data_IF_689246223260
#
_entry.id   IF_689246223260
#
_cell.length_a   1.000
_cell.length_b   1.000
_cell.length_c   1.000
_cell.angle_alpha   90.00
_cell.angle_beta   90.00
_cell.angle_gamma   90.00
#
_symmetry.space_group_name_H-M   'P 1'
#
loop_
_entity.id
_entity.type
_entity.pdbx_description
1 polymer ?
#
# COMPACT_ATOMS: atom_id res chain seq x y z
N UNK A 1 36.53 13.63 -13.12
CA UNK A 1 35.88 13.97 -12.26
C UNK A 1 34.39 13.43 -12.37
N UNK A 2 33.78 12.61 -11.32
CA UNK A 2 32.47 11.93 -11.37
C UNK A 2 31.48 13.04 -10.76
N UNK A 3 30.41 13.06 -11.77
CA UNK A 3 29.46 14.31 -11.29
C UNK A 3 28.11 13.66 -11.25
N UNK A 4 27.24 14.14 -10.13
CA UNK A 4 25.85 13.63 -10.27
C UNK A 4 24.71 14.15 -9.49
N UNK A 5 23.45 14.20 -9.79
CA UNK A 5 22.62 14.84 -9.34
C UNK A 5 21.78 14.32 -8.40
N UNK A 6 22.00 14.30 -6.83
CA UNK A 6 21.13 13.96 -5.67
C UNK A 6 19.99 14.54 -5.64
N UNK A 7 18.42 14.23 -5.35
CA UNK A 7 17.23 14.44 -5.03
C UNK A 7 17.19 14.80 -3.66
N UNK A 8 17.04 15.94 -2.88
CA UNK A 8 17.22 16.38 -1.56
C UNK A 8 15.73 17.07 -1.21
N UNK A 9 14.77 16.60 -1.19
CA UNK A 9 13.67 17.09 -0.45
C UNK A 9 13.12 17.72 -1.65
N UNK A 10 12.57 18.89 -1.96
CA UNK A 10 11.81 19.67 -3.08
C UNK A 10 13.47 20.29 -3.94
N UNK A 11 14.49 19.83 -3.42
CA UNK A 11 15.71 19.96 -4.17
C UNK A 11 16.46 18.84 -5.05
N UNK A 12 17.34 20.04 -5.66
CA UNK A 12 18.66 18.75 -6.33
C UNK A 12 19.82 19.08 -5.67
N UNK A 13 20.68 18.46 -4.98
CA UNK A 13 21.79 18.40 -4.61
C UNK A 13 23.24 17.74 -5.92
N UNK A 14 24.25 18.69 -5.91
CA UNK A 14 25.09 18.37 -6.90
C UNK A 14 26.15 18.02 -6.48
N UNK A 15 26.61 16.30 -6.78
CA UNK A 15 27.84 16.05 -6.21
C UNK A 15 28.74 16.22 -6.83
N UNK A 16 30.38 16.16 -6.70
CA UNK A 16 31.38 16.00 -7.51
C UNK A 16 32.45 15.63 -6.65
N UNK A 17 32.82 14.27 -7.51
CA UNK A 17 33.64 13.22 -6.68
C UNK A 17 35.07 13.01 -7.13
N UNK A 18 36.02 13.21 -7.35
CA UNK A 18 37.40 12.80 -8.07
C UNK A 18 37.33 11.49 -8.01
N UNK A 19 38.32 11.25 -9.00
CA UNK A 19 37.58 9.80 -9.95
C UNK A 19 38.77 8.73 -9.57
N UNK A 20 39.91 9.24 -8.21
CA UNK A 20 40.39 8.77 -7.21
C UNK A 20 39.64 7.85 -5.88
N UNK A 21 38.70 8.78 -5.72
CA UNK A 21 37.72 8.06 -4.73
C UNK A 21 36.63 8.19 -5.28
N UNK A 22 36.18 7.68 -6.56
CA UNK A 22 35.01 6.79 -7.11
C UNK A 22 35.01 5.71 -7.87
N UNK A 23 34.32 4.54 -7.41
CA UNK A 23 34.40 3.34 -7.60
C UNK A 23 33.77 2.58 -8.70
N UNK A 24 32.81 3.21 -8.53
CA UNK A 24 31.80 2.97 -9.70
C UNK A 24 29.87 3.37 -9.06
N UNK A 25 29.35 3.07 -9.99
CA UNK A 25 27.65 3.07 -9.38
C UNK A 25 27.04 1.64 -9.20
N UNK A 26 26.54 1.89 -8.67
CA UNK A 26 25.53 0.53 -8.17
C UNK A 26 24.37 0.59 -8.62
N UNK A 27 24.26 0.22 -9.57
CA UNK A 27 22.71 0.11 -10.12
C UNK A 27 21.91 -1.75 -9.75
N UNK A 28 20.41 -1.28 -9.46
CA UNK A 28 20.03 -2.68 -9.44
C UNK A 28 19.47 -3.44 -10.66
N UNK A 29 18.79 -4.46 -11.22
CA UNK A 29 18.64 -4.93 -11.51
C UNK A 29 17.19 -4.75 -12.32
N UNK A 30 16.09 -4.07 -11.69
CA UNK A 30 15.07 -3.44 -11.54
C UNK A 30 14.75 -2.38 -13.40
N UNK A 31 16.05 -1.82 -13.65
CA UNK A 31 16.58 -0.75 -14.74
C UNK A 31 16.62 -1.45 -15.55
N UNK A 32 16.55 -3.27 -16.04
CA UNK A 32 16.36 -4.22 -16.75
C UNK A 32 15.49 -4.66 -17.61
N UNK A 33 14.26 -4.37 -16.46
CA UNK A 33 12.85 -4.83 -16.51
C UNK A 33 12.46 -4.46 -17.73
N UNK A 34 12.28 -4.57 -18.76
CA UNK A 34 11.20 -4.01 -20.18
C UNK A 34 9.58 -4.49 -20.13
N UNK A 35 8.74 -3.31 -20.48
CA UNK A 35 7.70 -3.91 -20.30
C UNK A 35 7.05 -2.75 -21.49
N UNK A 36 6.32 -2.76 -21.98
CA UNK A 36 5.19 -2.25 -23.02
C UNK A 36 3.96 -2.21 -22.69
N UNK A 37 3.49 -2.51 -21.71
CA UNK A 37 2.30 -2.45 -20.76
C UNK A 37 2.23 -1.54 -20.12
N UNK A 38 0.79 -0.90 -19.92
CA UNK A 38 0.64 0.42 -19.22
C UNK A 38 0.72 -0.32 -17.28
N UNK A 39 0.85 0.84 -16.48
CA UNK A 39 0.92 0.45 -14.85
C UNK A 39 -0.83 0.03 -14.67
N UNK A 40 -1.89 0.18 -15.49
CA UNK A 40 -3.14 -0.23 -15.52
C UNK A 40 -3.00 -1.80 -15.73
N UNK A 41 -2.74 -1.80 -16.98
CA UNK A 41 -2.68 -3.24 -17.56
C UNK A 41 -1.95 -4.05 -16.47
N UNK A 42 -0.98 -3.52 -15.77
CA UNK A 42 -0.11 -4.82 -15.25
C UNK A 42 -0.74 -5.22 -14.05
N UNK A 43 -1.34 -4.05 -13.05
CA UNK A 43 -2.20 -4.35 -11.96
C UNK A 43 -3.89 -5.21 -12.83
N UNK A 44 -4.34 -4.69 -13.53
CA UNK A 44 -5.40 -5.90 -14.08
C UNK A 44 -4.99 -7.28 -14.17
N UNK A 45 -3.76 -7.43 -15.03
CA UNK A 45 -3.22 -8.53 -15.05
C UNK A 45 -2.85 -9.94 -13.73
N UNK A 46 -2.46 -8.70 -12.74
CA UNK A 46 -2.06 -9.41 -11.65
C UNK A 46 -3.50 -10.23 -11.14
N UNK A 47 -4.30 -9.18 -11.02
CA UNK A 47 -5.52 -9.64 -10.36
C UNK A 47 -6.13 -10.56 -10.89
N UNK A 48 -5.84 -10.66 -12.63
CA UNK A 48 -6.51 -11.86 -13.00
C UNK A 48 -6.33 -13.24 -12.93
N UNK A 49 -4.74 -13.09 -12.44
CA UNK A 49 -4.08 -14.21 -12.82
C UNK A 49 -3.27 -13.94 -10.56
N UNK A 50 -4.15 -14.61 -10.05
CA UNK A 50 -3.83 -14.81 -8.77
C UNK A 50 -2.88 -16.16 -8.31
N UNK A 51 -1.67 -15.55 -7.65
CA UNK A 51 -1.08 -17.19 -7.06
C UNK A 51 -1.50 -17.51 -5.90
N UNK A 52 -2.24 -18.98 -6.08
CA UNK A 52 -2.40 -19.94 -4.81
C UNK A 52 -3.78 -19.59 -4.23
N UNK A 53 -4.43 -18.28 -4.75
CA UNK A 53 -5.57 -18.18 -4.45
C UNK A 53 -7.37 -18.23 -5.66
N UNK A 54 -8.08 -17.71 -4.89
CA UNK A 54 -9.00 -17.41 -5.93
C UNK A 54 -8.90 -15.67 -6.19
N UNK A 55 -9.87 -15.20 -7.43
CA UNK A 55 -9.96 -14.55 -7.58
C UNK A 55 -10.25 -13.05 -6.54
N UNK A 56 -10.25 -11.74 -7.10
CA UNK A 56 -10.57 -10.84 -5.81
C UNK A 56 -11.99 -10.91 -5.44
N UNK A 57 -12.99 -10.99 -6.93
CA UNK A 57 -14.31 -10.95 -7.17
C UNK A 57 -15.06 -12.33 -6.53
N UNK A 58 -14.32 -13.48 -6.58
CA UNK A 58 -14.75 -14.86 -6.24
C UNK A 58 -14.51 -14.56 -4.52
N UNK A 59 -13.84 -13.86 -3.81
CA UNK A 59 -13.20 -13.40 -2.17
C UNK A 59 -14.24 -12.87 -1.97
N UNK A 60 -14.60 -11.57 -2.62
CA UNK A 60 -15.83 -10.44 -2.48
C UNK A 60 -17.09 -11.23 -2.46
N UNK A 61 -17.45 -11.92 -3.18
CA UNK A 61 -18.32 -12.89 -3.44
C UNK A 61 -19.52 -12.74 -1.51
N UNK A 62 -20.69 -12.08 -1.57
CA UNK A 62 -21.35 -12.70 -0.65
C UNK A 62 -21.17 -11.75 0.77
N UNK A 63 -19.87 -10.82 0.76
CA UNK A 63 -19.20 -10.55 1.63
C UNK A 63 -19.87 -9.01 2.03
N UNK A 64 -19.74 -8.35 3.65
CA UNK A 64 -20.66 -7.31 3.75
C UNK A 64 -19.91 -6.22 4.24
N UNK A 65 -18.75 -6.16 5.03
CA UNK A 65 -17.53 -5.41 5.11
C UNK A 65 -16.20 -5.98 4.91
N UNK A 66 -15.55 -5.18 4.09
CA UNK A 66 -14.04 -4.93 3.52
C UNK A 66 -13.61 -4.44 3.78
N UNK A 67 -12.36 -4.37 3.92
CA UNK A 67 -11.13 -3.57 4.72
C UNK A 67 -10.28 -3.94 4.05
N UNK A 68 -9.80 -2.42 2.98
CA UNK A 68 -8.39 -2.41 2.08
C UNK A 68 -7.57 -1.87 2.96
N UNK A 69 -6.42 -2.32 3.57
CA UNK A 69 -5.37 -2.63 4.52
C UNK A 69 -4.33 -1.33 3.62
N UNK A 70 -4.12 -0.44 3.35
CA UNK A 70 -3.05 0.67 2.75
C UNK A 70 -1.84 0.82 3.92
N UNK A 71 -1.34 1.06 3.26
CA UNK A 71 0.55 2.01 3.98
C UNK A 71 0.11 3.54 4.15
N UNK A 72 0.34 4.16 4.83
CA UNK A 72 -0.03 5.83 4.88
C UNK A 72 1.20 6.67 3.71
N UNK A 73 0.76 7.75 4.40
CA UNK A 73 1.87 8.43 2.94
C UNK A 73 3.04 8.89 3.00
N UNK A 74 4.17 8.32 3.91
CA UNK A 74 5.24 7.59 3.82
C UNK A 74 6.17 6.83 2.97
N UNK A 75 5.39 6.32 2.29
CA UNK A 75 5.48 5.04 1.31
C UNK A 75 4.83 5.06 -0.25
N UNK A 76 6.13 5.14 -0.68
CA UNK A 76 6.06 5.32 -2.39
C UNK A 76 5.23 3.81 -3.25
N UNK A 77 4.02 3.64 -2.69
CA UNK A 77 3.04 2.78 -3.06
C UNK A 77 2.46 3.45 -4.24
N UNK A 78 2.23 2.82 -5.30
CA UNK A 78 1.56 3.86 -6.85
C UNK A 78 0.07 3.54 -6.33
N UNK A 79 -0.34 4.00 -5.41
CA UNK A 79 -1.78 4.05 -4.78
C UNK A 79 -2.73 4.65 -5.52
N UNK A 80 -2.71 5.41 -6.94
CA UNK A 80 -3.50 6.41 -7.20
C UNK A 80 -3.65 5.70 -8.80
N UNK A 81 -2.99 4.54 -8.75
CA UNK A 81 -3.10 3.34 -10.37
C UNK A 81 -4.13 2.39 -9.34
N UNK A 82 -3.49 1.64 -8.44
CA UNK A 82 -4.26 0.40 -8.10
C UNK A 82 -5.13 0.10 -7.44
N UNK A 83 -5.01 1.64 -6.15
CA UNK A 83 -6.47 1.49 -5.30
C UNK A 83 -8.14 1.96 -6.56
N UNK A 84 -7.89 2.92 -7.67
CA UNK A 84 -8.88 2.92 -8.08
C UNK A 84 -9.26 1.49 -8.55
N UNK A 85 -8.58 0.79 -9.53
CA UNK A 85 -8.98 -0.52 -10.14
C UNK A 85 -8.82 -1.63 -8.53
N UNK A 86 -8.26 -1.63 -7.15
CA UNK A 86 -9.11 -2.78 -6.77
C UNK A 86 -10.69 -2.15 -6.21
N UNK A 87 -10.90 -0.85 -6.27
CA UNK A 87 -12.46 -0.28 -5.68
C UNK A 87 -13.11 -0.97 -6.59
N UNK A 88 -12.72 -0.34 -8.20
CA UNK A 88 -13.77 -1.21 -9.01
C UNK A 88 -14.19 -2.10 -8.88
N UNK A 89 -13.12 -3.47 -8.71
CA UNK A 89 -13.68 -4.88 -8.66
C UNK A 89 -14.57 -5.21 -7.44
N UNK A 90 -14.26 -4.85 -6.35
CA UNK A 90 -14.82 -4.91 -4.90
C UNK A 90 -16.15 -4.38 -5.02
N UNK A 91 -16.40 -3.04 -5.78
CA UNK A 91 -17.70 -2.73 -5.80
C UNK A 91 -18.33 -3.48 -6.77
N UNK A 92 -17.57 -3.95 -7.98
CA UNK A 92 -18.56 -4.61 -9.00
C UNK A 92 -18.91 -6.04 -8.60
N UNK A 93 -17.94 -6.70 -7.63
CA UNK A 93 -18.14 -8.07 -7.17
C UNK A 93 -18.86 -7.64 -5.59
N UNK A 94 -19.23 -6.97 -4.99
CA UNK A 94 -19.77 -6.82 -4.11
C UNK A 94 -20.50 -5.56 -3.57
N UNK A 95 -21.89 -5.03 -4.37
CA UNK A 95 -21.95 -3.59 -4.52
C UNK A 95 -22.86 -3.07 -3.01
N UNK A 96 -23.13 -4.17 -2.33
CA UNK A 96 -23.85 -3.80 -1.11
C UNK A 96 -23.54 -4.00 0.11
N UNK A 97 -21.97 -3.95 -0.08
CA UNK A 97 -20.45 -4.59 0.94
C UNK A 97 -20.16 -2.91 1.16
N UNK A 98 -20.27 -2.70 2.70
CA UNK A 98 -19.21 -1.47 3.36
C UNK A 98 -17.69 -1.73 2.66
N UNK A 99 -17.39 -0.81 2.19
CA UNK A 99 -15.64 -0.89 1.71
C UNK A 99 -14.87 0.36 2.44
N UNK A 100 -14.13 -0.40 3.33
CA UNK A 100 -12.80 0.77 3.82
C UNK A 100 -11.54 0.82 3.52
N UNK A 101 -10.97 2.27 3.94
CA UNK A 101 -9.57 2.09 3.37
C UNK A 101 -9.06 2.41 5.14
N UNK A 102 -8.49 1.28 5.31
CA UNK A 102 -7.47 1.26 6.47
C UNK A 102 -6.37 1.70 6.43
N UNK A 103 -6.10 2.93 6.75
CA UNK A 103 -4.62 3.43 7.01
C UNK A 103 -3.39 2.62 7.97
N UNK A 104 -2.73 1.96 7.56
CA UNK A 104 -2.13 0.94 8.54
C UNK A 104 -0.80 2.49 9.26
N UNK A 105 -0.51 3.57 9.57
CA UNK A 105 0.14 4.27 10.09
C UNK A 105 1.28 3.46 10.76
N UNK A 106 1.13 3.01 11.69
CA UNK A 106 1.78 2.36 12.87
C UNK A 106 2.29 3.60 14.02
N UNK A 107 3.51 3.85 13.94
CA UNK A 107 3.74 4.81 14.49
C UNK A 107 4.10 6.29 14.64
N UNK A 108 3.69 6.10 13.54
CA UNK A 108 3.71 7.50 12.28
C UNK A 108 2.38 8.64 12.66
N UNK A 109 2.57 10.27 12.46
CA UNK A 109 0.72 10.53 12.50
C UNK A 109 -0.44 10.27 11.42
N UNK A 110 -1.36 10.67 11.94
CA UNK A 110 -2.33 10.81 10.78
C UNK A 110 -1.77 11.04 9.44
N UNK A 111 -2.18 10.59 8.09
CA UNK A 111 -2.07 11.80 7.03
C UNK A 111 -3.53 12.56 7.01
N UNK A 112 -2.37 13.95 6.48
CA UNK A 112 -3.37 15.11 6.26
C UNK A 112 -4.03 14.56 5.37
N UNK A 113 -5.24 15.64 4.70
CA UNK A 113 -6.18 15.58 3.92
C UNK A 113 -5.49 15.57 2.55
N UNK A 114 -4.71 16.94 2.41
CA UNK A 114 -3.87 17.03 1.45
C UNK A 114 -3.21 15.74 0.89
N UNK A 115 -2.46 14.98 1.83
CA UNK A 115 -1.34 13.85 1.99
C UNK A 115 -2.42 12.46 1.30
N UNK A 116 -3.55 12.33 1.30
CA UNK A 116 -4.57 11.55 1.51
C UNK A 116 -4.83 11.62 -0.32
N UNK A 117 -5.45 12.89 -0.56
CA UNK A 117 -5.72 13.55 -1.55
C UNK A 117 -4.18 13.44 -2.77
N UNK A 118 -2.97 13.51 -2.90
CA UNK A 118 -1.65 13.16 -3.17
C UNK A 118 -1.87 11.43 -3.41
N UNK A 119 -1.76 10.86 -2.29
CA UNK A 119 -1.94 9.30 -2.36
C UNK A 119 -2.82 8.42 -3.40
N UNK A 120 -4.27 8.63 -3.46
CA UNK A 120 -5.50 8.19 -3.68
C UNK A 120 -5.87 9.40 -4.93
N UNK A 121 -6.15 10.29 -4.96
CA UNK A 121 -6.83 11.06 -5.54
C UNK A 121 -7.98 11.44 -4.67
N UNK A 122 -8.98 12.60 -5.26
CA UNK A 122 -9.75 13.59 -5.18
C UNK A 122 -11.18 12.56 -4.52
N UNK A 123 -11.49 11.95 -5.89
CA UNK A 123 -12.42 10.77 -5.57
C UNK A 123 -12.65 10.37 -5.03
N UNK A 124 -11.81 9.34 -4.90
CA UNK A 124 -11.98 8.08 -3.46
C UNK A 124 -11.80 9.15 -2.25
N UNK A 125 -11.16 9.83 -2.07
CA UNK A 125 -11.24 10.90 -0.83
C UNK A 125 -12.50 11.41 -0.71
N UNK A 126 -12.99 11.30 -1.50
CA UNK A 126 -14.42 12.35 -1.60
C UNK A 126 -15.30 11.44 -1.03
N UNK A 127 -15.06 10.00 -1.84
CA UNK A 127 -16.40 8.80 -2.01
C UNK A 127 -16.13 7.96 -0.66
N UNK A 128 -14.74 7.61 -0.61
CA UNK A 128 -14.89 6.10 0.01
C UNK A 128 -14.79 6.49 1.67
N UNK A 129 -15.08 5.65 2.11
CA UNK A 129 -15.46 5.59 3.88
C UNK A 129 -13.01 5.45 3.87
N UNK A 130 -12.26 6.17 4.56
CA UNK A 130 -10.95 6.17 4.82
C UNK A 130 -10.81 6.50 6.31
N UNK A 131 -10.30 5.28 6.84
CA UNK A 131 -9.89 5.56 8.93
C UNK A 131 -8.59 5.20 8.71
N UNK A 132 -8.11 6.22 9.50
CA UNK A 132 -6.64 6.50 10.09
C UNK A 132 -6.52 5.23 11.39
N UNK A 133 -5.87 4.39 11.24
CA UNK A 133 -5.01 3.44 12.69
C UNK A 133 -4.33 3.97 13.20
N UNK A 134 -4.33 4.20 14.98
CA UNK A 134 -4.02 4.86 15.89
C UNK A 134 -3.36 3.70 16.85
N UNK A 135 -2.09 3.83 16.77
CA UNK A 135 -1.05 2.75 17.35
C UNK A 135 -1.32 2.86 19.19
N UNK A 136 -1.54 4.18 19.39
CA UNK A 136 -1.79 4.22 20.86
C UNK A 136 -3.02 4.57 21.31
N UNK A 137 -4.32 4.25 20.34
CA UNK A 137 -5.87 4.36 21.09
C UNK A 137 -6.35 2.75 21.12
N UNK A 138 -6.15 2.52 22.50
CA UNK A 138 -6.53 0.51 22.78
C UNK A 138 -7.93 0.63 22.21
N UNK A 139 -8.70 1.33 22.07
CA UNK A 139 -10.38 1.96 21.82
C UNK A 139 -10.21 1.12 20.34
N UNK A 140 -9.04 1.27 19.65
CA UNK A 140 -9.35 1.13 18.22
C UNK A 140 -8.33 -1.13 17.83
N UNK A 141 -7.90 -1.57 19.25
CA UNK A 141 -7.02 -2.49 19.32
C UNK A 141 -8.14 -3.60 19.37
N UNK A 142 -7.53 -4.71 19.55
CA UNK A 142 -8.52 -5.78 19.06
C UNK A 142 -7.10 -6.90 19.32
N UNK A 143 -7.24 -7.93 20.66
CA UNK A 143 -6.68 -9.20 20.93
C UNK A 143 -7.22 -10.64 19.78
N UNK A 144 -6.07 -11.27 19.09
CA UNK A 144 -6.93 -11.97 17.60
C UNK A 144 -6.25 -13.18 18.19
N UNK A 145 -5.27 -13.38 19.01
CA UNK A 145 -4.69 -14.62 19.81
C UNK A 145 -3.36 -14.16 20.32
N UNK A 146 -2.73 -15.61 20.57
CA UNK A 146 -1.22 -15.32 21.17
C UNK A 146 -0.21 -16.34 20.11
N UNK A 147 0.83 -15.37 20.20
CA UNK A 147 2.02 -15.59 18.75
C UNK A 147 2.30 -17.12 19.24
N UNK A 148 3.11 -17.70 18.56
CA UNK A 148 4.32 -18.76 18.98
C UNK A 148 5.62 -18.72 20.04
N UNK A 149 6.01 -17.24 19.69
CA UNK A 149 6.75 -16.35 20.65
C UNK A 149 6.21 -16.01 22.15
N UNK A 150 4.81 -16.49 22.46
CA UNK A 150 4.43 -15.53 23.64
C UNK A 150 3.78 -14.61 23.83
N UNK A 151 3.94 -13.63 22.72
CA UNK A 151 3.57 -12.56 22.81
C UNK A 151 1.79 -12.26 22.48
N UNK A 152 1.35 -11.30 22.80
CA UNK A 152 -0.61 -11.07 22.37
C UNK A 152 -0.24 -10.32 20.92
N UNK A 153 -1.12 -11.13 20.21
CA UNK A 153 -0.80 -10.58 18.78
C UNK A 153 -2.59 -9.78 18.72
N UNK A 154 -2.32 -8.74 18.66
CA UNK A 154 -3.34 -7.11 18.75
C UNK A 154 -3.41 -6.72 17.85
N UNK A 155 -4.09 -6.64 16.64
CA UNK A 155 -4.06 -5.42 15.79
C UNK A 155 -5.30 -4.64 15.91
N UNK A 156 -5.94 -3.63 14.57
CA UNK A 156 -7.05 -3.35 14.68
C UNK A 156 -8.18 -3.71 14.10
N UNK A 157 -9.14 -3.45 15.02
CA UNK A 157 -10.57 -3.95 15.54
C UNK A 157 -11.39 -4.60 14.09
N UNK A 158 -11.09 -3.26 13.47
CA UNK A 158 -11.50 -3.09 12.11
C UNK A 158 -11.43 -3.99 11.09
N UNK A 159 -10.10 -4.29 11.29
CA UNK A 159 -9.26 -5.36 10.14
C UNK A 159 -9.76 -6.52 11.04
N UNK A 160 -10.08 -6.85 12.58
CA UNK A 160 -10.20 -8.12 12.55
C UNK A 160 -11.57 -8.52 12.38
N UNK A 161 -12.46 -7.80 12.33
CA UNK A 161 -14.00 -8.06 12.19
C UNK A 161 -14.48 -8.02 11.12
N UNK A 162 -13.98 -7.73 10.01
CA UNK A 162 -14.64 -7.62 8.81
C UNK A 162 -14.63 -8.44 8.30
N UNK A 163 -15.37 -8.76 7.28
CA UNK A 163 -15.40 -10.35 6.50
C UNK A 163 -14.31 -10.32 5.86
N UNK A 164 -13.62 -9.61 4.75
CA UNK A 164 -12.61 -9.31 3.83
C UNK A 164 -11.58 -8.57 4.48
N UNK A 165 -10.53 -8.79 4.90
CA UNK A 165 -9.55 -8.19 5.05
C UNK A 165 -8.71 -7.92 3.76
N UNK A 166 -8.62 -6.93 2.95
CA UNK A 166 -7.36 -7.03 1.81
C UNK A 166 -6.23 -6.29 1.85
N UNK A 167 -4.96 -6.94 2.36
CA UNK A 167 -3.89 -6.33 2.15
C UNK A 167 -3.46 -5.44 1.36
N UNK A 168 -3.39 -4.46 1.09
CA UNK A 168 -2.41 -3.62 0.15
C UNK A 168 -1.37 -2.30 0.49
N UNK A 169 -0.41 -3.35 0.71
CA UNK A 169 0.74 -2.38 0.81
C UNK A 169 2.10 -2.92 0.21
N UNK A 170 3.24 -2.47 0.68
CA UNK A 170 4.32 -2.47 0.06
C UNK A 170 5.27 -4.01 0.09
N UNK A 171 6.01 -4.98 -0.46
CA UNK A 171 6.97 -5.58 -0.71
C UNK A 171 8.05 -4.76 0.49
N UNK A 172 8.67 -5.61 1.43
CA UNK A 172 9.86 -5.40 2.14
C UNK A 172 11.03 -6.21 1.33
N UNK A 173 12.39 -5.68 1.56
CA UNK A 173 13.56 -6.66 1.80
C UNK A 173 13.09 -7.90 2.41
N UNK A 174 13.37 -9.30 2.09
CA UNK A 174 13.28 -10.18 3.06
C UNK A 174 11.07 -11.55 3.09
N UNK A 175 10.78 -10.28 1.93
CA UNK A 175 9.13 -10.88 2.22
C UNK A 175 9.21 -11.82 0.38
N UNK A 176 9.79 -11.94 -0.44
CA UNK A 176 9.55 -12.55 -1.70
C UNK A 176 10.93 -14.20 -1.03
#
# INVERSE_FOLDING_TARGET
>A
MFECELPFDHKTLHLELEDKNFAGVMEGHQNEFKTTKSQEELVEESLANPYGSPSLEELCAGKKDIVIISSDHTRPVPSRVTMPILLHHIHSAAPEARVRILVATGMHRPSTHEELVNKYGEEIVANEEIVMHVATDDSMMKKIGTLPSGGECIINKIAADCDLPVSYTHLRAHET
#
